data_IF_429544257848
#
_entry.id   IF_429544257848
#
_cell.length_a   1.000
_cell.length_b   1.000
_cell.length_c   1.000
_cell.angle_alpha   90.00
_cell.angle_beta   90.00
_cell.angle_gamma   90.00
#
_symmetry.space_group_name_H-M   'P 1'
#
loop_
_entity.id
_entity.type
_entity.pdbx_description
1 polymer ?
#
# COMPACT_ATOMS: atom_id res chain seq x y z
N UNK A 1 -33.43 -30.70 2.28
CA UNK A 1 -32.55 -28.93 2.64
C UNK A 1 -31.16 -28.91 2.89
N UNK A 2 -30.58 -30.03 2.82
CA UNK A 2 -28.73 -30.26 2.23
C UNK A 2 -28.08 -29.04 1.32
N UNK A 3 -28.73 -29.35 0.08
CA UNK A 3 -28.36 -28.75 -1.19
C UNK A 3 -28.49 -27.52 -1.32
N UNK A 4 -29.33 -26.56 -0.69
CA UNK A 4 -29.34 -25.22 -1.00
C UNK A 4 -28.75 -24.56 0.15
N UNK A 5 -28.37 -25.18 1.07
CA UNK A 5 -27.33 -25.06 2.14
C UNK A 5 -25.66 -24.81 1.19
N UNK A 6 -25.26 -25.26 0.81
CA UNK A 6 -23.93 -25.58 0.44
C UNK A 6 -23.83 -24.96 -0.99
N UNK A 7 -25.19 -24.85 -1.74
CA UNK A 7 -24.94 -24.06 -3.06
C UNK A 7 -24.59 -22.52 -2.27
N UNK A 8 -25.40 -21.97 -1.19
CA UNK A 8 -25.72 -20.67 -0.59
C UNK A 8 -24.26 -20.26 0.07
N UNK A 9 -23.25 -21.41 0.73
CA UNK A 9 -22.14 -21.37 1.28
C UNK A 9 -21.35 -21.29 0.08
N UNK A 10 -21.31 -22.12 -0.78
CA UNK A 10 -20.21 -21.98 -2.12
C UNK A 10 -20.51 -20.08 -2.55
N UNK A 11 -21.61 -20.24 -2.65
CA UNK A 11 -21.71 -18.60 -3.12
C UNK A 11 -21.43 -17.51 -2.18
N UNK A 12 -21.37 -17.76 -1.40
CA UNK A 12 -21.00 -16.40 0.10
C UNK A 12 -19.27 -16.65 -0.18
N UNK A 13 -18.53 -17.81 0.11
CA UNK A 13 -17.11 -17.95 -0.22
C UNK A 13 -16.78 -17.10 -1.58
N UNK A 14 -17.48 -17.75 -2.28
CA UNK A 14 -17.29 -17.17 -3.83
C UNK A 14 -17.33 -16.20 -4.25
N UNK A 15 -18.18 -15.16 -3.16
CA UNK A 15 -18.65 -13.43 -3.32
C UNK A 15 -17.65 -12.79 -2.60
N UNK A 16 -17.10 -13.89 -1.13
CA UNK A 16 -15.88 -12.97 -0.33
C UNK A 16 -14.83 -12.84 -0.85
N UNK A 17 -14.17 -13.95 -1.79
CA UNK A 17 -13.00 -13.95 -2.11
C UNK A 17 -13.07 -12.84 -3.60
N UNK A 18 -14.55 -12.73 -4.21
CA UNK A 18 -14.33 -11.26 -5.09
C UNK A 18 -14.45 -9.88 -4.79
N UNK A 19 -14.70 -9.91 -3.33
CA UNK A 19 -14.92 -8.59 -3.03
C UNK A 19 -13.42 -8.72 -2.23
N UNK A 20 -12.56 -9.13 -1.49
CA UNK A 20 -11.81 -9.23 -1.31
C UNK A 20 -10.58 -9.17 -2.53
N UNK A 21 -10.39 -9.81 -3.29
CA UNK A 21 -9.83 -9.05 -5.12
C UNK A 21 -9.76 -8.17 -5.54
N UNK A 22 -11.17 -7.44 -5.32
CA UNK A 22 -12.01 -6.32 -5.73
C UNK A 22 -11.32 -5.14 -4.82
N UNK A 23 -11.20 -5.54 -3.86
CA UNK A 23 -10.73 -4.47 -2.48
C UNK A 23 -9.34 -4.71 -3.07
N UNK A 24 -8.88 -5.45 -2.61
CA UNK A 24 -6.51 -5.31 -3.34
C UNK A 24 -6.58 -4.62 -4.43
N UNK A 25 -7.44 -4.90 -5.47
CA UNK A 25 -7.26 -4.10 -6.52
C UNK A 25 -7.44 -2.84 -6.81
N UNK A 26 -8.29 -3.02 -5.90
CA UNK A 26 -8.69 -0.90 -5.97
C UNK A 26 -7.26 -0.29 -4.43
N UNK A 27 -7.04 -1.17 -4.11
CA UNK A 27 -5.95 -0.39 -3.14
C UNK A 27 -5.14 -0.29 -4.33
N UNK A 28 -4.03 -1.44 -4.40
CA UNK A 28 -3.57 -1.27 -5.72
C UNK A 28 -3.37 -0.39 -6.58
N UNK A 29 -4.36 0.43 -7.06
CA UNK A 29 -4.64 0.91 -8.24
C UNK A 29 -4.70 2.26 -7.64
N UNK A 30 -4.75 2.74 -5.95
CA UNK A 30 -4.81 4.08 -5.26
C UNK A 30 -3.09 3.94 -5.08
N UNK A 31 -2.80 3.26 -5.00
CA UNK A 31 -0.96 2.96 -4.62
C UNK A 31 -0.15 3.31 -5.96
N UNK A 32 -0.66 2.98 -7.26
CA UNK A 32 0.19 3.28 -8.44
C UNK A 32 -0.58 5.02 -8.67
N UNK A 33 -1.89 4.93 -8.89
CA UNK A 33 -1.67 6.38 -9.06
C UNK A 33 -1.00 7.90 -7.96
N UNK A 34 -1.13 7.24 -6.64
CA UNK A 34 -0.06 7.91 -5.73
C UNK A 34 1.25 8.03 -6.00
N UNK A 35 1.70 7.20 -6.61
CA UNK A 35 3.09 7.25 -6.95
C UNK A 35 3.54 7.87 -8.31
N UNK A 36 2.70 7.68 -9.35
CA UNK A 36 2.90 8.59 -10.32
C UNK A 36 2.46 9.82 -10.10
N UNK A 37 1.77 10.37 -9.26
CA UNK A 37 1.77 11.83 -8.43
C UNK A 37 3.00 12.23 -8.39
N UNK A 38 3.59 11.72 -7.45
CA UNK A 38 5.10 11.87 -6.59
C UNK A 38 5.83 11.86 -7.74
N UNK A 39 6.21 10.99 -8.63
CA UNK A 39 6.92 11.24 -9.82
C UNK A 39 6.78 11.74 -10.65
N UNK A 40 5.53 12.37 -11.06
CA UNK A 40 5.37 13.73 -12.08
C UNK A 40 5.79 15.16 -11.31
N UNK A 41 5.37 15.45 -9.78
CA UNK A 41 5.93 16.18 -9.12
C UNK A 41 7.80 16.58 -8.93
N UNK A 42 8.09 15.31 -8.44
CA UNK A 42 9.57 15.35 -8.09
C UNK A 42 10.43 15.80 -9.62
N UNK A 43 9.87 15.25 -10.95
CA UNK A 43 10.79 15.66 -12.08
C UNK A 43 10.50 17.11 -12.93
N UNK A 44 9.47 17.62 -11.94
CA UNK A 44 9.10 19.17 -12.07
C UNK A 44 10.27 19.89 -11.20
N UNK A 45 11.23 19.24 -10.34
CA UNK A 45 12.72 19.89 -9.55
C UNK A 45 12.31 20.57 -8.24
N UNK A 46 10.17 20.72 -7.89
CA UNK A 46 9.82 21.57 -7.15
C UNK A 46 9.54 20.40 -5.41
N UNK A 47 10.01 21.16 -4.37
CA UNK A 47 9.03 20.61 -3.94
C UNK A 47 7.58 21.12 -3.23
N UNK A 48 7.35 22.28 -3.78
CA UNK A 48 6.04 23.00 -3.34
C UNK A 48 5.34 22.92 -5.11
N UNK A 49 4.39 21.83 -4.83
CA UNK A 49 3.17 22.15 -5.88
C UNK A 49 2.53 23.19 -6.02
N UNK A 50 2.45 24.33 -6.57
CA UNK A 50 2.09 25.73 -6.74
C UNK A 50 0.96 25.21 -7.90
N UNK A 51 1.60 24.41 -8.46
CA UNK A 51 0.50 24.33 -10.24
C UNK A 51 -1.03 23.93 -9.57
N UNK A 52 -2.08 24.58 -10.24
CA UNK A 52 -3.22 23.96 -9.78
C UNK A 52 -3.70 22.87 -10.07
N UNK A 53 -4.30 21.66 -9.51
CA UNK A 53 -4.32 20.08 -9.17
C UNK A 53 -5.29 19.83 -10.59
N UNK A 54 -6.19 20.52 -11.12
CA UNK A 54 -6.40 19.92 -12.24
C UNK A 54 -5.65 20.45 -13.66
N UNK A 55 -4.18 21.01 -13.28
CA UNK A 55 -3.83 21.45 -14.74
C UNK A 55 -2.43 20.28 -14.65
N UNK A 56 -2.06 19.69 -13.41
CA UNK A 56 -1.45 18.46 -13.05
C UNK A 56 -1.73 17.22 -14.01
N UNK A 57 -3.38 17.23 -13.29
CA UNK A 57 -4.35 15.93 -13.71
C UNK A 57 -4.30 15.58 -15.24
N UNK A 58 -4.38 16.84 -15.46
CA UNK A 58 -4.51 16.75 -17.53
C UNK A 58 -3.29 16.43 -17.80
N UNK A 59 -1.82 17.07 -17.35
CA UNK A 59 -0.64 16.36 -17.74
C UNK A 59 -0.61 15.03 -17.54
N UNK A 60 -1.15 14.70 -16.44
CA UNK A 60 -0.92 12.54 -16.39
C UNK A 60 -2.02 12.00 -17.45
N UNK A 61 -2.85 12.72 -17.40
CA UNK A 61 -3.91 11.84 -18.65
C UNK A 61 -3.33 11.65 -20.04
N UNK A 62 -2.64 12.95 -20.06
CA UNK A 62 -2.49 13.54 -21.79
C UNK A 62 -0.86 12.33 -21.52
N UNK A 63 0.03 12.29 -20.58
CA UNK A 63 0.97 10.97 -20.46
C UNK A 63 0.64 10.06 -20.78
N UNK A 64 -0.44 9.25 -19.81
CA UNK A 64 -1.00 8.02 -20.00
C UNK A 64 -1.64 8.02 -21.21
N UNK A 65 -2.39 9.03 -21.88
CA UNK A 65 -3.38 8.41 -23.25
C UNK A 65 -2.23 8.23 -24.25
N UNK A 66 -1.05 8.89 -24.37
CA UNK A 66 0.01 8.61 -25.22
C UNK A 66 0.70 7.19 -24.96
N UNK A 67 0.85 6.73 -23.83
CA UNK A 67 1.41 5.61 -23.44
C UNK A 67 0.53 4.58 -23.81
N UNK A 68 -0.95 4.55 -23.94
CA UNK A 68 -2.08 3.51 -24.35
C UNK A 68 -3.27 3.72 -25.43
N UNK A 69 -3.31 4.62 -25.22
CA UNK A 69 -4.40 5.15 -26.84
C UNK A 69 -5.56 5.09 -26.06
N UNK A 70 -5.80 5.11 -24.50
CA UNK A 70 -7.44 5.08 -23.80
C UNK A 70 -7.49 5.97 -22.97
N UNK A 71 -8.91 6.48 -22.91
CA UNK A 71 -9.17 7.91 -22.34
C UNK A 71 -8.93 7.30 -20.67
N UNK A 72 -8.09 8.11 -20.15
CA UNK A 72 -7.98 7.71 -18.78
C UNK A 72 -8.57 9.23 -17.92
N UNK A 73 -8.94 8.94 -17.02
CA UNK A 73 -9.21 10.26 -15.50
C UNK A 73 -8.74 9.57 -14.40
N UNK A 74 -8.10 10.84 -14.14
CA UNK A 74 -6.73 10.86 -13.21
C UNK A 74 -7.45 11.42 -12.07
N UNK A 75 -7.84 10.64 -10.87
CA UNK A 75 -8.26 11.81 -9.24
C UNK A 75 -7.13 12.02 -8.89
N UNK A 76 -6.86 13.29 -9.01
CA UNK A 76 -6.00 14.01 -8.20
C UNK A 76 -5.75 13.66 -6.84
N UNK A 77 -7.19 14.36 -6.40
CA UNK A 77 -7.11 14.56 -4.97
C UNK A 77 -7.15 12.87 -4.28
N UNK A 78 -7.76 11.87 -5.09
CA UNK A 78 -7.26 10.73 -3.92
C UNK A 78 -6.08 10.18 -3.77
N UNK A 79 -5.29 10.43 -5.03
CA UNK A 79 -4.11 10.47 -5.14
C UNK A 79 -3.18 11.38 -4.54
N UNK A 80 -3.36 12.44 -4.26
CA UNK A 80 -2.83 13.55 -3.18
C UNK A 80 -3.37 12.61 -1.56
N UNK A 81 -4.31 12.77 -1.42
CA UNK A 81 -4.73 12.08 0.08
C UNK A 81 -3.67 10.73 0.12
N UNK A 82 -3.76 10.32 -0.57
CA UNK A 82 -2.91 9.02 -1.01
C UNK A 82 -1.62 9.06 -0.32
N UNK A 83 -0.45 10.00 -1.31
CA UNK A 83 0.43 10.81 -0.62
C UNK A 83 0.72 11.30 0.78
N UNK A 84 -0.71 11.96 1.66
CA UNK A 84 -0.45 12.13 2.53
C UNK A 84 -0.70 10.93 3.75
N UNK A 85 -1.29 9.97 3.29
CA UNK A 85 -1.44 8.83 3.77
C UNK A 85 -0.32 8.26 4.27
N UNK A 86 0.74 8.12 3.26
CA UNK A 86 2.10 8.01 3.34
C UNK A 86 3.06 8.44 3.95
N UNK A 87 2.58 9.73 3.92
CA UNK A 87 3.58 10.82 4.26
C UNK A 87 4.80 11.65 4.12
N UNK A 88 4.09 11.02 2.03
CA UNK A 88 4.73 12.07 1.12
C UNK A 88 4.75 13.19 0.78
N UNK A 89 3.27 13.84 1.39
CA UNK A 89 2.53 15.09 0.86
C UNK A 89 2.02 15.64 2.19
N UNK A 90 2.57 17.18 2.36
CA UNK A 90 1.87 17.70 3.15
C UNK A 90 1.14 18.85 2.97
N UNK A 91 -0.10 19.13 2.87
CA UNK A 91 -1.00 20.16 2.80
C UNK A 91 -1.19 20.98 3.92
N UNK A 92 -0.84 22.09 3.74
CA UNK A 92 -0.94 23.41 4.94
C UNK A 92 -2.08 24.01 4.49
N UNK A 93 -3.06 24.14 5.19
CA UNK A 93 -4.40 25.03 5.14
C UNK A 93 -3.74 26.29 5.53
N UNK A 94 -3.73 26.83 4.68
CA UNK A 94 -3.67 28.78 4.69
C UNK A 94 -4.29 29.11 5.44
N UNK A 95 -4.01 29.91 6.12
CA UNK A 95 -5.16 30.71 7.52
C UNK A 95 -6.31 31.84 7.01
N UNK A 96 -6.86 32.09 5.85
CA UNK A 96 -7.59 32.40 4.87
C UNK A 96 -8.51 31.32 4.48
N UNK A 97 -7.80 29.92 4.59
CA UNK A 97 -9.00 28.79 3.93
C UNK A 97 -8.99 28.66 2.63
N UNK A 98 -8.12 29.58 1.76
CA UNK A 98 -8.47 29.47 0.57
C UNK A 98 -7.28 28.90 -0.58
N UNK A 99 -6.27 28.21 -0.01
CA UNK A 99 -5.26 27.80 -0.72
C UNK A 99 -3.68 26.77 0.45
N UNK A 100 -4.64 25.23 0.33
CA UNK A 100 -3.34 24.40 0.90
C UNK A 100 -1.93 24.63 0.26
N UNK A 101 -0.79 24.80 1.04
CA UNK A 101 0.76 25.21 0.60
C UNK A 101 0.91 23.16 0.62
N UNK A 102 0.76 23.05 -0.70
CA UNK A 102 0.82 21.84 -0.96
C UNK A 102 2.62 21.58 -1.00
N UNK A 103 3.03 20.11 -0.34
CA UNK A 103 4.70 20.00 -0.21
C UNK A 103 5.13 18.70 -0.48
N UNK A 104 5.74 18.40 -1.68
CA UNK A 104 6.35 16.92 -1.65
C UNK A 104 7.46 16.42 -1.10
N UNK A 105 7.21 15.56 -0.33
CA UNK A 105 8.84 15.10 0.48
C UNK A 105 10.01 14.60 -0.83
N UNK A 106 11.26 15.08 -1.01
CA UNK A 106 11.70 15.09 -1.78
C UNK A 106 12.47 13.45 -1.77
N UNK A 107 12.81 13.08 -2.78
CA UNK A 107 13.05 11.71 -3.08
C UNK A 107 14.43 11.05 -2.03
N UNK A 108 15.26 11.76 -1.66
CA UNK A 108 16.16 11.65 -0.58
C UNK A 108 15.37 11.01 0.75
N UNK A 109 14.52 11.43 0.85
CA UNK A 109 13.85 11.46 2.60
C UNK A 109 12.39 10.51 2.05
N UNK A 110 12.42 10.62 0.94
CA UNK A 110 10.85 9.77 0.42
C UNK A 110 10.92 7.73 1.85
N UNK A 111 12.11 7.49 0.93
CA UNK A 111 12.96 5.58 1.58
C UNK A 111 12.76 5.88 3.21
N UNK A 112 13.21 6.96 3.67
CA UNK A 112 13.17 6.75 5.34
C UNK A 112 11.84 7.20 5.18
N UNK A 113 10.71 8.14 5.08
CA UNK A 113 9.50 7.97 5.58
C UNK A 113 8.81 6.94 5.25
N UNK A 114 8.96 6.22 4.28
CA UNK A 114 8.35 4.83 4.12
C UNK A 114 8.95 3.89 4.95
N UNK A 115 9.71 3.91 5.55
CA UNK A 115 10.19 2.31 6.14
C UNK A 115 9.59 2.87 7.20
N UNK A 116 9.54 3.95 7.81
CA UNK A 116 9.50 4.87 9.64
C UNK A 116 7.52 4.13 8.89
N UNK A 117 7.18 4.49 8.40
CA UNK A 117 5.45 4.87 8.30
C UNK A 117 4.80 3.16 8.06
N UNK A 118 6.06 2.47 7.41
CA UNK A 118 5.58 0.92 7.14
C UNK A 118 5.70 0.09 8.49
N UNK A 119 6.63 0.42 9.78
CA UNK A 119 7.45 0.09 10.92
C UNK A 119 6.30 0.37 11.81
N UNK A 120 5.40 1.67 11.97
CA UNK A 120 4.47 2.04 12.58
C UNK A 120 3.37 1.01 12.85
N UNK A 121 2.83 1.11 11.43
CA UNK A 121 1.37 0.03 10.60
C UNK A 121 2.30 -1.43 11.73
N UNK A 122 3.02 -1.95 11.37
CA UNK A 122 3.76 -3.26 11.28
C UNK A 122 3.42 -2.92 13.22
N UNK A 123 4.16 -2.17 14.06
CA UNK A 123 4.02 -2.48 15.53
C UNK A 123 2.50 -2.54 16.09
N UNK A 124 2.13 -1.07 15.31
CA UNK A 124 0.41 -0.70 15.83
C UNK A 124 -0.50 -2.51 15.69
N UNK A 125 -0.01 -2.88 14.48
CA UNK A 125 -0.97 -4.29 14.28
C UNK A 125 -0.45 -5.36 14.89
N UNK A 126 0.63 -5.50 15.51
CA UNK A 126 0.99 -6.43 16.67
C UNK A 126 0.61 -6.12 18.05
N UNK A 127 0.75 -4.94 18.48
CA UNK A 127 -0.27 -4.31 19.63
C UNK A 127 -1.46 -4.42 20.03
N UNK A 128 -2.02 -4.69 18.77
CA UNK A 128 -3.42 -4.74 18.62
C UNK A 128 -4.05 -6.14 18.74
N UNK A 129 -3.69 -7.55 18.54
CA UNK A 129 -3.95 -8.55 18.87
C UNK A 129 -4.19 -8.92 20.17
N UNK A 130 -5.07 -9.35 20.59
CA UNK A 130 -5.38 -10.15 22.04
C UNK A 130 -4.48 -11.36 21.88
N UNK A 131 -3.56 -11.83 22.37
CA UNK A 131 -2.86 -12.95 22.48
C UNK A 131 -3.92 -14.28 22.39
N UNK A 132 -3.76 -14.23 20.85
CA UNK A 132 -4.54 -15.77 20.46
C UNK A 132 -3.53 -16.96 20.46
N UNK A 133 -3.88 -17.58 21.23
CA UNK A 133 -2.90 -18.85 21.17
C UNK A 133 -2.81 -19.53 19.79
N UNK A 134 -3.13 -18.76 18.97
CA UNK A 134 -2.42 -19.41 17.55
C UNK A 134 -1.35 -18.89 17.43
N UNK A 135 -0.70 -18.01 17.32
CA UNK A 135 0.89 -17.28 17.28
C UNK A 135 1.24 -18.06 17.76
N UNK A 136 1.10 -17.75 19.01
CA UNK A 136 2.44 -19.10 19.88
C UNK A 136 2.35 -20.29 19.17
N UNK A 137 1.34 -20.83 18.75
CA UNK A 137 1.43 -22.71 18.76
C UNK A 137 2.23 -22.07 16.84
N UNK A 138 2.20 -21.35 15.97
CA UNK A 138 2.99 -21.01 15.02
C UNK A 138 4.04 -20.68 14.73
N UNK A 139 4.57 -19.80 15.88
CA UNK A 139 5.68 -19.45 16.33
C UNK A 139 6.85 -21.07 16.65
N UNK A 140 6.07 -21.79 17.82
CA UNK A 140 6.63 -22.97 17.80
C UNK A 140 6.97 -24.01 17.27
N UNK A 141 5.73 -23.71 16.07
CA UNK A 141 5.88 -24.91 14.77
C UNK A 141 7.12 -24.17 13.74
N UNK A 142 7.12 -23.05 13.61
CA UNK A 142 8.56 -22.90 13.15
C UNK A 142 10.03 -22.63 13.74
N UNK A 143 9.73 -22.54 14.97
CA UNK A 143 10.89 -22.97 15.95
C UNK A 143 11.51 -24.58 16.00
N UNK A 144 10.74 -25.32 16.10
CA UNK A 144 10.61 -26.50 15.73
C UNK A 144 11.03 -27.21 14.66
N UNK A 145 10.60 -26.40 13.36
CA UNK A 145 11.53 -27.13 12.00
C UNK A 145 12.50 -26.17 11.58
N UNK A 146 12.60 -25.25 12.28
CA UNK A 146 14.41 -24.68 12.40
C UNK A 146 15.39 -25.44 12.93
N UNK A 147 15.16 -25.97 14.37
CA UNK A 147 15.71 -26.73 15.24
C UNK A 147 15.72 -28.19 14.48
N UNK A 148 14.91 -28.93 14.10
CA UNK A 148 15.25 -29.95 12.97
C UNK A 148 15.69 -29.74 11.68
N UNK A 149 15.82 -28.54 11.23
CA UNK A 149 16.49 -28.25 9.55
C UNK A 149 17.80 -28.21 10.61
N UNK A 150 18.55 -27.68 11.45
CA UNK A 150 19.41 -27.34 12.23
C UNK A 150 20.45 -28.68 12.36
N UNK A 151 19.31 -29.25 13.41
CA UNK A 151 20.10 -30.77 13.62
C UNK A 151 20.34 -32.16 12.51
N UNK A 152 19.29 -31.56 11.17
CA UNK A 152 20.04 -32.67 9.98
C UNK A 152 20.82 -31.85 9.28
N UNK A 153 21.15 -30.40 9.42
CA UNK A 153 22.84 -30.24 9.09
C UNK A 153 23.69 -30.56 9.72
N UNK A 154 23.82 -30.55 11.15
CA UNK A 154 24.95 -30.98 12.04
C UNK A 154 24.92 -32.28 11.71
N UNK A 155 24.09 -33.02 11.22
CA UNK A 155 24.48 -34.12 11.24
C UNK A 155 25.05 -34.95 9.74
N UNK A 156 24.66 -33.86 8.73
CA UNK A 156 25.55 -33.97 7.46
C UNK A 156 26.61 -33.83 7.30
N UNK A 157 26.91 -33.04 8.56
CA UNK A 157 28.55 -32.61 8.49
C UNK A 157 29.47 -33.54 9.84
N UNK A 158 28.56 -34.71 10.27
CA UNK A 158 29.53 -35.68 11.15
C UNK A 158 29.51 -37.17 10.16
N UNK A 159 29.27 -37.36 8.64
CA UNK A 159 29.63 -38.30 8.39
C UNK A 159 30.60 -38.54 6.84
N UNK A 160 31.42 -37.58 6.91
CA UNK A 160 32.42 -37.35 6.51
C UNK A 160 33.93 -37.59 6.99
#
# INVERSE_FOLDING_TARGET
NFVSKTMLSKTVAGQEGVIEFLSRSAALQQYKQAVLLYHVVVAEGTEKLERDPESVAQDIERMLGGLGGAEVTFDILEAEKELERLGLFEAAVSEDGTRQARRVVRPEDAVERLKSHWSDILTSQLEQQPASNDVHSSIRALEHHKNIVSTAKNNAHRVD
#
